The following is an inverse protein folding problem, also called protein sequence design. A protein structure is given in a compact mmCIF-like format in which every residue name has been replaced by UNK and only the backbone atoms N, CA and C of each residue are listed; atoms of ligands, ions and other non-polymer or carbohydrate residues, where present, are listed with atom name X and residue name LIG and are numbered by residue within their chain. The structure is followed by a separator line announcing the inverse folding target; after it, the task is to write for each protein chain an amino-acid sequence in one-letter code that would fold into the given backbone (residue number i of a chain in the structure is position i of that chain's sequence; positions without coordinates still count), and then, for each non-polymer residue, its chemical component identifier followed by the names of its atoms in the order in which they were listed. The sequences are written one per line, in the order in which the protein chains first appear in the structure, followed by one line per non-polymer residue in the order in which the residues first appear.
data_IF_762071602510
#
_entry.id   IF_762071602510
#
_cell.length_a   1.000
_cell.length_b   1.000
_cell.length_c   1.000
_cell.angle_alpha   90.00
_cell.angle_beta   90.00
_cell.angle_gamma   90.00
#
_symmetry.space_group_name_H-M   'P 1'
#
loop_
_entity.id
_entity.type
_entity.pdbx_description
1 polymer ?
#
# COMPACT_ATOMS: atom_id res chain seq x y z
N UNK A 1 27.81 21.67 25.07
CA UNK A 1 26.92 21.29 24.27
C UNK A 1 26.37 19.86 23.86
N UNK A 2 25.38 19.37 24.70
CA UNK A 2 24.79 20.00 26.34
C UNK A 2 24.00 21.22 26.21
N UNK A 3 22.64 20.90 25.56
CA UNK A 3 21.34 22.07 26.47
C UNK A 3 20.69 20.56 26.13
N UNK A 4 19.76 20.05 27.56
CA UNK A 4 19.31 20.78 28.18
C UNK A 4 18.20 21.57 28.12
N UNK A 5 16.66 22.31 28.30
CA UNK A 5 16.07 20.71 29.02
C UNK A 5 14.50 21.36 29.09
N UNK A 6 13.66 20.65 29.66
CA UNK A 6 13.00 19.66 30.49
C UNK A 6 12.04 18.81 30.39
N UNK A 7 11.38 17.33 30.37
CA UNK A 7 10.25 17.02 30.46
C UNK A 7 9.50 17.27 31.84
N UNK A 8 7.80 18.25 31.09
CA UNK A 8 7.11 18.18 32.27
C UNK A 8 6.68 17.21 33.31
N UNK A 9 6.78 17.74 34.58
CA UNK A 9 6.86 16.29 35.73
C UNK A 9 5.38 16.23 35.84
N UNK A 10 5.25 14.84 36.54
CA UNK A 10 4.18 13.52 36.84
C UNK A 10 4.05 13.73 38.42
N UNK A 11 3.36 14.22 39.30
CA UNK A 11 2.66 13.68 40.13
C UNK A 11 3.51 13.10 41.67
N UNK A 12 3.91 14.10 42.53
CA UNK A 12 3.54 13.56 44.09
C UNK A 12 3.40 14.09 45.19
N UNK A 13 1.85 14.40 45.59
CA UNK A 13 1.96 15.32 46.99
C UNK A 13 1.89 14.70 48.10
N UNK A 14 2.94 15.04 48.65
CA UNK A 14 2.60 14.87 50.88
C UNK A 14 1.55 15.62 50.98
N UNK A 15 0.84 15.46 52.13
CA UNK A 15 0.14 16.24 52.90
C UNK A 15 0.54 15.77 54.23
N UNK A 16 1.39 17.46 55.14
CA UNK A 16 1.20 17.51 56.26
C UNK A 16 0.61 18.74 57.13
N UNK A 17 -0.18 18.12 58.32
CA UNK A 17 -0.63 19.15 58.90
C UNK A 17 0.05 19.99 59.86
N UNK A 18 0.14 21.25 60.51
CA UNK A 18 1.03 21.82 61.25
C UNK A 18 1.20 21.48 62.76
N UNK A 19 2.17 21.52 63.24
CA UNK A 19 2.60 21.49 64.71
C UNK A 19 2.38 22.76 65.41
N UNK A 20 1.79 22.66 66.77
CA UNK A 20 1.47 23.78 67.45
C UNK A 20 3.34 24.65 68.12
N UNK A 21 2.76 26.02 67.97
CA UNK A 21 4.05 26.57 68.72
C UNK A 21 3.21 27.20 70.71
N UNK A 22 3.80 26.66 71.08
CA UNK A 22 4.24 27.19 72.77
C UNK A 22 2.91 28.13 73.54
N UNK A 23 2.23 27.65 74.60
CA UNK A 23 2.16 28.19 75.72
C UNK A 23 1.92 29.35 76.37
N UNK A 24 1.23 30.53 77.52
CA UNK A 24 0.87 31.12 77.68
C UNK A 24 1.44 31.62 78.84
N UNK A 25 1.05 33.08 79.37
CA UNK A 25 1.94 33.71 80.89
C UNK A 25 0.51 34.39 81.05
N UNK A 26 0.26 34.38 82.69
CA UNK A 26 -0.41 35.19 83.28
C UNK A 26 -1.84 35.06 83.84
N UNK A 27 -1.87 34.03 85.38
CA UNK A 27 -2.91 33.76 86.08
C UNK A 27 -4.45 34.55 85.71
N UNK A 28 -5.19 33.52 87.17
CA UNK A 28 -6.64 33.72 86.79
C UNK A 28 -7.52 34.91 87.91
N UNK A 29 -8.64 34.89 87.27
CA UNK A 29 -9.66 34.56 87.88
C UNK A 29 -10.79 33.62 87.94
N UNK A 30 -11.36 33.32 88.65
CA UNK A 30 -12.79 32.88 89.20
C UNK A 30 -13.02 31.09 88.64
N UNK A 31 -13.24 30.27 89.41
CA UNK A 31 -14.00 28.52 88.63
C UNK A 31 -15.05 28.59 87.70
N UNK A 32 -16.11 29.79 87.09
CA UNK A 32 -17.40 29.72 86.54
C UNK A 32 -16.39 29.33 85.09
N UNK A 33 -15.08 29.05 84.64
CA UNK A 33 -14.33 28.97 83.38
C UNK A 33 -14.34 27.75 83.38
N UNK A 34 -14.36 27.17 84.39
CA UNK A 34 -14.59 25.36 84.15
C UNK A 34 -15.81 24.92 84.20
N UNK A 35 -16.90 25.19 85.07
CA UNK A 35 -18.02 25.31 84.96
C UNK A 35 -18.27 25.18 83.64
N UNK A 36 -18.45 26.04 82.93
CA UNK A 36 -18.68 26.62 81.42
C UNK A 36 -18.43 25.46 80.68
N UNK A 37 -16.61 25.37 80.45
CA UNK A 37 -15.92 24.19 79.84
C UNK A 37 -16.26 22.91 80.18
N UNK A 38 -16.49 22.61 81.75
CA UNK A 38 -17.26 21.49 81.66
C UNK A 38 -18.71 20.81 81.36
N UNK A 39 -19.63 21.89 81.25
CA UNK A 39 -20.48 21.83 80.59
C UNK A 39 -20.47 22.05 79.10
N UNK A 40 -19.83 22.30 78.72
CA UNK A 40 -19.70 22.78 77.05
C UNK A 40 -18.54 20.79 76.38
N UNK A 41 -17.97 20.33 76.93
CA UNK A 41 -17.27 19.32 76.87
C UNK A 41 -19.14 18.38 76.89
N UNK A 42 -19.24 17.97 78.51
CA UNK A 42 -20.22 17.43 78.99
C UNK A 42 -21.43 16.96 77.76
N UNK A 43 -22.28 18.11 77.01
CA UNK A 43 -22.84 17.93 75.93
C UNK A 43 -22.16 17.28 74.71
N UNK A 44 -20.98 17.64 74.16
CA UNK A 44 -20.15 16.96 73.35
C UNK A 44 -20.11 15.61 73.38
N UNK A 45 -20.31 14.85 74.47
CA UNK A 45 -20.17 13.52 75.19
C UNK A 45 -21.31 13.20 75.28
N UNK A 46 -22.66 13.42 74.63
CA UNK A 46 -23.67 12.96 74.63
C UNK A 46 -24.17 12.22 73.10
N UNK A 47 -24.13 11.37 73.14
CA UNK A 47 -24.36 10.57 71.82
C UNK A 47 -25.79 10.71 71.17
N UNK A 48 -26.12 11.19 70.09
CA UNK A 48 -27.67 11.94 69.76
C UNK A 48 -28.43 10.54 69.80
N UNK A 49 -30.11 11.11 70.07
CA UNK A 49 -30.79 10.20 70.38
C UNK A 49 -30.98 9.64 69.15
N UNK A 50 -30.88 7.65 69.08
CA UNK A 50 -30.65 6.81 67.95
C UNK A 50 -32.06 6.49 67.57
N UNK A 51 -32.96 7.55 67.20
CA UNK A 51 -34.01 7.52 66.53
C UNK A 51 -34.21 6.46 65.57
N UNK A 52 -34.69 5.40 65.44
CA UNK A 52 -34.64 4.54 64.18
C UNK A 52 -34.89 4.56 62.72
N UNK A 53 -36.10 5.85 63.12
CA UNK A 53 -36.18 6.83 61.67
C UNK A 53 -35.39 7.49 61.25
N UNK A 54 -34.79 7.86 62.41
CA UNK A 54 -33.28 9.01 61.28
C UNK A 54 -31.95 7.96 60.87
N UNK A 55 -31.83 7.28 61.72
CA UNK A 55 -30.94 5.68 60.91
C UNK A 55 -31.38 4.81 60.04
N UNK A 56 -32.83 4.46 59.60
CA UNK A 56 -33.03 4.17 58.42
C UNK A 56 -33.22 5.18 57.35
N UNK A 57 -33.32 6.42 57.76
CA UNK A 57 -33.24 8.06 56.25
C UNK A 57 -31.74 7.71 56.00
N UNK A 58 -31.40 7.77 56.65
CA UNK A 58 -29.62 7.93 56.79
C UNK A 58 -29.03 6.36 56.08
N UNK A 59 -29.29 5.44 56.24
CA UNK A 59 -29.01 4.26 55.50
C UNK A 59 -29.79 4.17 54.57
N UNK A 60 -30.83 4.41 54.02
CA UNK A 60 -31.14 4.75 52.90
C UNK A 60 -30.95 5.56 51.84
N UNK A 61 -30.44 7.03 51.93
CA UNK A 61 -29.39 7.94 51.73
C UNK A 61 -27.80 7.32 51.03
N UNK A 62 -27.61 6.93 52.20
CA UNK A 62 -25.94 5.89 51.57
C UNK A 62 -26.04 4.88 50.92
N UNK A 63 -27.06 4.10 51.05
CA UNK A 63 -27.56 3.58 50.02
C UNK A 63 -27.82 3.82 48.29
N UNK A 64 -28.44 4.86 48.29
CA UNK A 64 -28.42 5.25 47.18
C UNK A 64 -27.53 5.54 46.53
N UNK A 65 -26.96 6.52 47.42
CA UNK A 65 -25.76 7.09 46.79
C UNK A 65 -24.47 6.09 46.20
N UNK A 66 -24.46 5.12 46.88
CA UNK A 66 -23.63 3.72 46.34
C UNK A 66 -24.20 3.36 45.31
N UNK A 67 -25.49 2.65 45.11
CA UNK A 67 -25.66 2.37 43.89
C UNK A 67 -25.75 3.49 42.40
N UNK A 68 -25.98 4.45 42.71
CA UNK A 68 -25.61 5.61 41.70
C UNK A 68 -23.95 5.73 40.95
N UNK A 69 -23.32 5.57 42.45
CA UNK A 69 -22.03 5.50 41.69
C UNK A 69 -21.38 4.15 41.30
N UNK A 70 -22.03 3.30 41.41
CA UNK A 70 -21.85 1.70 41.20
C UNK A 70 -22.22 1.82 39.81
N UNK A 71 -23.20 2.25 39.33
CA UNK A 71 -24.23 2.03 38.20
C UNK A 71 -23.52 3.25 37.38
N UNK A 72 -22.78 4.56 37.27
CA UNK A 72 -22.00 4.89 36.79
C UNK A 72 -20.50 4.47 36.06
N UNK A 73 -20.06 4.05 37.20
CA UNK A 73 -18.51 3.11 37.04
C UNK A 73 -18.86 1.76 36.21
N UNK A 74 -19.94 1.34 36.68
CA UNK A 74 -20.10 0.37 35.40
C UNK A 74 -20.64 0.68 34.25
N UNK A 75 -21.34 1.27 33.46
CA UNK A 75 -21.69 2.12 32.53
C UNK A 75 -20.13 2.52 32.25
N UNK A 76 -19.49 3.41 32.38
CA UNK A 76 -18.11 3.59 31.98
C UNK A 76 -17.32 2.16 31.99
N UNK A 77 -17.25 1.59 32.71
CA UNK A 77 -16.63 0.14 32.57
C UNK A 77 -16.81 -0.54 30.92
N UNK A 78 -18.40 -0.50 30.90
CA UNK A 78 -19.10 -1.49 29.79
C UNK A 78 -18.83 -0.39 28.25
N UNK A 79 -18.67 1.02 28.82
CA UNK A 79 -18.07 1.69 27.66
C UNK A 79 -16.59 1.56 27.06
N UNK A 80 -15.44 1.08 28.19
CA UNK A 80 -14.28 0.94 27.98
C UNK A 80 -14.56 -0.57 27.24
N UNK A 81 -14.90 -1.56 27.50
CA UNK A 81 -14.73 -2.45 27.29
C UNK A 81 -15.43 -2.71 25.63
N UNK A 82 -16.33 -1.90 25.22
CA UNK A 82 -16.97 -2.04 24.00
C UNK A 82 -16.16 -1.88 23.03
N UNK A 83 -15.38 -0.36 23.51
CA UNK A 83 -14.06 0.31 22.82
C UNK A 83 -13.06 -0.49 22.48
N UNK A 84 -12.25 -1.24 23.30
CA UNK A 84 -11.41 -1.84 23.57
C UNK A 84 -11.70 -3.62 22.46
N UNK A 85 -13.16 -4.06 22.18
CA UNK A 85 -13.24 -4.46 21.68
C UNK A 85 -14.10 -4.34 19.89
N UNK A 86 -13.84 -3.40 19.95
CA UNK A 86 -13.77 -3.03 18.66
C UNK A 86 -12.71 -2.37 18.13
N UNK A 87 -11.44 -1.98 18.96
CA UNK A 87 -10.42 -1.67 18.44
C UNK A 87 -9.55 -3.21 18.15
N UNK A 88 -9.87 -3.79 19.03
CA UNK A 88 -9.26 -5.30 18.61
C UNK A 88 -10.22 -6.29 16.93
N UNK A 89 -11.23 -5.81 17.23
CA UNK A 89 -11.95 -5.95 15.61
C UNK A 89 -11.25 -5.44 14.67
N UNK A 90 -10.99 -4.76 14.90
CA UNK A 90 -10.78 -3.56 13.34
C UNK A 90 -9.23 -3.91 13.40
N UNK A 91 -8.50 -4.28 14.17
CA UNK A 91 -7.19 -4.58 13.90
C UNK A 91 -7.10 -6.02 13.25
N UNK A 92 -7.79 -7.05 13.98
CA UNK A 92 -8.20 -8.01 13.53
C UNK A 92 -9.02 -8.31 11.95
N UNK A 93 -9.81 -7.55 11.57
CA UNK A 93 -9.95 -7.06 9.73
C UNK A 93 -8.94 -6.12 9.38
N UNK A 94 -8.28 -5.39 9.77
CA UNK A 94 -6.71 -4.75 8.79
C UNK A 94 -5.92 -5.74 9.27
N UNK A 95 -5.41 -6.68 9.41
CA UNK A 95 -4.64 -8.17 9.24
C UNK A 95 -5.03 -8.81 8.32
N UNK A 96 -6.92 -9.27 7.94
CA UNK A 96 -7.25 -9.94 7.67
C UNK A 96 -7.39 -9.72 6.06
N UNK A 97 -7.16 -7.96 5.57
CA UNK A 97 -7.68 -7.34 4.30
C UNK A 97 -6.30 -7.40 3.85
N UNK A 98 -5.18 -7.26 4.53
CA UNK A 98 -3.87 -7.27 4.44
C UNK A 98 -2.86 -8.41 3.68
N UNK A 99 -3.80 -9.25 4.53
CA UNK A 99 -3.35 -10.86 4.21
C UNK A 99 -4.10 -10.95 2.86
N UNK A 100 -5.31 -10.95 2.58
CA UNK A 100 -6.01 -10.98 1.44
C UNK A 100 -5.52 -10.04 0.15
N UNK A 101 -5.19 -9.29 0.54
CA UNK A 101 -4.13 -7.95 -0.35
C UNK A 101 -2.88 -8.65 -1.12
N UNK A 102 -1.81 -8.89 -0.04
CA UNK A 102 -0.98 -10.03 -0.30
C UNK A 102 -1.22 -11.30 -0.87
N UNK A 103 -2.21 -11.97 -1.19
CA UNK A 103 -2.55 -12.93 -2.20
C UNK A 103 -2.65 -12.67 -3.19
N UNK A 104 -4.11 -11.75 -3.31
CA UNK A 104 -4.58 -11.05 -4.40
C UNK A 104 -3.04 -10.97 -5.67
N UNK A 105 -2.31 -9.54 -4.91
CA UNK A 105 -1.49 -9.12 -5.12
C UNK A 105 -0.48 -9.75 -6.00
N UNK A 106 0.22 -11.20 -5.40
CA UNK A 106 0.87 -12.56 -6.54
C UNK A 106 -0.04 -13.25 -6.81
N UNK A 107 -1.17 -13.40 -7.05
CA UNK A 107 -2.06 -13.77 -8.38
C UNK A 107 -2.31 -12.94 -9.34
N UNK A 108 -2.23 -11.73 -9.48
CA UNK A 108 -1.83 -10.69 -10.40
C UNK A 108 -0.77 -10.88 -11.09
N UNK A 109 0.07 -10.68 -10.10
CA UNK A 109 1.43 -10.73 -11.13
C UNK A 109 1.87 -12.23 -11.51
N UNK A 110 1.32 -13.05 -10.86
CA UNK A 110 1.36 -14.59 -11.48
C UNK A 110 1.07 -14.45 -12.74
N UNK A 111 -0.89 -13.82 -12.79
CA UNK A 111 -1.37 -13.82 -14.21
C UNK A 111 -0.63 -13.21 -15.22
N UNK A 112 0.14 -11.73 -14.77
CA UNK A 112 0.26 -11.13 -15.59
C UNK A 112 1.46 -11.77 -16.44
N UNK A 113 2.56 -12.09 -16.01
CA UNK A 113 3.58 -12.96 -15.70
C UNK A 113 3.49 -14.19 -16.95
N UNK A 114 2.06 -15.30 -16.41
CA UNK A 114 2.20 -16.46 -17.56
C UNK A 114 1.45 -15.25 -18.91
N UNK A 115 0.81 -14.28 -18.87
CA UNK A 115 0.17 -13.65 -20.02
C UNK A 115 1.47 -12.85 -21.29
N UNK A 116 2.41 -12.61 -20.28
CA UNK A 116 3.82 -12.21 -21.06
C UNK A 116 4.48 -13.64 -21.73
N UNK A 117 4.56 -14.40 -20.47
CA UNK A 117 5.32 -15.91 -21.17
C UNK A 117 4.48 -16.40 -22.33
N UNK A 118 2.66 -16.34 -22.52
CA UNK A 118 2.31 -16.70 -23.69
C UNK A 118 2.73 -15.96 -24.76
N UNK A 119 2.36 -14.51 -24.54
CA UNK A 119 2.78 -13.78 -25.85
C UNK A 119 3.95 -13.96 -26.14
N UNK A 120 5.05 -14.20 -25.55
CA UNK A 120 6.29 -13.62 -26.10
C UNK A 120 6.59 -15.17 -26.47
N UNK A 121 6.02 -16.35 -26.18
CA UNK A 121 6.10 -17.88 -26.95
C UNK A 121 5.41 -17.61 -28.43
N UNK A 122 4.15 -17.21 -28.49
CA UNK A 122 3.71 -16.99 -29.26
C UNK A 122 4.25 -16.17 -30.61
N UNK A 123 4.97 -14.66 -30.51
CA UNK A 123 5.48 -13.87 -31.09
C UNK A 123 6.61 -14.03 -31.56
N UNK A 124 7.57 -15.23 -30.91
CA UNK A 124 8.39 -16.23 -31.11
C UNK A 124 8.25 -16.94 -32.31
N UNK A 125 7.60 -18.03 -32.12
CA UNK A 125 6.76 -18.74 -33.31
C UNK A 125 6.70 -17.92 -34.42
N UNK A 126 5.95 -17.03 -33.86
CA UNK A 126 5.46 -16.35 -35.44
C UNK A 126 6.41 -15.45 -36.35
N UNK A 127 7.89 -15.40 -35.42
CA UNK A 127 9.10 -14.69 -35.97
C UNK A 127 9.92 -15.45 -36.77
N UNK A 128 9.64 -17.06 -36.27
CA UNK A 128 10.60 -18.29 -36.72
C UNK A 128 9.68 -18.37 -38.07
N UNK A 129 8.32 -18.57 -38.16
CA UNK A 129 8.10 -18.91 -39.11
C UNK A 129 7.75 -17.40 -40.09
N UNK A 130 7.70 -16.73 -39.66
CA UNK A 130 8.14 -15.37 -40.78
C UNK A 130 9.34 -15.30 -41.23
N UNK A 131 10.08 -15.40 -40.93
CA UNK A 131 11.94 -15.60 -41.19
C UNK A 131 12.08 -16.80 -42.29
N UNK A 132 11.65 -17.54 -41.96
CA UNK A 132 11.38 -18.59 -43.17
C UNK A 132 10.48 -18.94 -44.38
N UNK A 133 9.40 -17.87 -43.94
CA UNK A 133 8.59 -17.54 -45.23
C UNK A 133 9.31 -16.75 -46.02
N UNK A 134 10.10 -15.61 -45.29
CA UNK A 134 11.07 -14.69 -45.85
C UNK A 134 12.13 -15.34 -46.47
N UNK A 135 12.92 -16.38 -46.30
CA UNK A 135 14.08 -17.08 -46.80
C UNK A 135 12.81 -17.75 -47.93
N UNK A 136 12.29 -18.30 -48.07
CA UNK A 136 11.59 -19.12 -48.80
C UNK A 136 10.98 -18.16 -50.51
N UNK A 137 10.16 -17.19 -49.69
CA UNK A 137 9.94 -16.60 -50.41
C UNK A 137 11.03 -15.48 -51.54
N UNK A 138 11.94 -15.05 -50.89
CA UNK A 138 13.01 -15.00 -51.35
C UNK A 138 14.12 -15.69 -52.39
N UNK A 139 14.58 -16.91 -51.97
CA UNK A 139 14.51 -17.92 -52.74
C UNK A 139 13.52 -18.24 -54.11
N UNK A 140 12.42 -18.20 -53.83
CA UNK A 140 11.14 -18.84 -55.16
C UNK A 140 11.27 -17.59 -56.11
N UNK A 141 12.10 -15.93 -55.33
CA UNK A 141 11.43 -14.53 -56.29
C UNK A 141 13.10 -14.53 -57.35
N UNK A 142 13.89 -15.07 -56.33
CA UNK A 142 15.69 -15.24 -57.31
C UNK A 142 15.88 -16.19 -57.97
N UNK A 143 14.74 -17.42 -58.24
CA UNK A 143 15.17 -18.57 -58.48
C UNK A 143 15.04 -18.34 -60.42
N UNK A 144 14.02 -17.57 -60.68
CA UNK A 144 14.73 -17.13 -62.46
C UNK A 144 15.97 -16.12 -62.20
N UNK A 145 16.47 -15.40 -61.47
CA UNK A 145 17.79 -14.92 -61.51
C UNK A 145 18.86 -15.64 -61.70
N UNK A 146 18.98 -17.16 -61.27
CA UNK A 146 19.43 -18.06 -61.38
C UNK A 146 19.90 -18.76 -62.51
N UNK A 147 18.73 -18.34 -62.93
CA UNK A 147 18.68 -19.44 -64.56
C UNK A 147 18.30 -18.42 -66.12
N UNK A 148 18.08 -17.51 -65.58
CA UNK A 148 17.92 -16.23 -66.93
C UNK A 148 19.57 -15.95 -67.53
N UNK A 149 19.99 -16.75 -68.21
CA UNK A 149 21.17 -16.22 -69.75
C UNK A 149 20.25 -14.82 -69.65
N UNK A 150 21.80 -13.76 -70.17
CA UNK A 150 21.40 -12.87 -70.62
C UNK A 150 21.65 -13.26 -72.01
N UNK A 151 20.87 -11.51 -72.70
CA UNK A 151 20.98 -11.88 -74.45
C UNK A 151 21.33 -10.55 -74.32
N UNK A 152 22.50 -10.37 -75.51
CA UNK A 152 23.12 -9.03 -75.72
C UNK A 152 23.02 -8.97 -77.40
N UNK A 153 22.64 -8.37 -77.85
CA UNK A 153 22.40 -7.81 -79.20
C UNK A 153 23.53 -7.01 -79.68
N UNK A 154 24.44 -7.05 -80.38
CA UNK A 154 25.43 -6.26 -80.58
C UNK A 154 24.75 -5.77 -82.35
N UNK A 155 24.76 -5.21 -83.25
CA UNK A 155 24.16 -4.77 -84.34
C UNK A 155 25.62 -3.70 -85.43
N UNK A 156 25.07 -3.82 -86.48
CA UNK A 156 26.16 -2.74 -87.58
C UNK A 156 25.16 -2.58 -88.76
N UNK A 157 24.81 -1.48 -88.78
CA UNK A 157 23.95 -1.26 -89.97
C UNK A 157 25.35 -0.46 -90.99
N UNK A 158 25.31 -1.34 -92.23
CA UNK A 158 26.23 -0.47 -93.38
C UNK A 158 24.48 -0.12 -94.65
N UNK A 159 25.60 0.43 -95.87
CA UNK A 159 24.37 0.91 -96.50
C UNK A 159 23.51 -0.10 -97.01
N UNK A 160 23.32 -1.15 -97.58
CA UNK A 160 22.63 -2.05 -98.22
C UNK A 160 22.68 -3.19 -97.36
N UNK A 161 22.96 -3.57 -95.88
CA UNK A 161 22.79 -4.87 -95.59
C UNK A 161 22.47 -3.97 -93.81
N UNK A 162 22.16 -4.63 -92.63
CA UNK A 162 22.20 -4.74 -91.66
C UNK A 162 22.81 -6.05 -91.07
N UNK A 163 23.59 -5.93 -90.63
CA UNK A 163 24.06 -7.27 -89.34
C UNK A 163 23.90 -7.25 -88.38
N UNK A 164 23.18 -8.28 -87.55
CA UNK A 164 22.83 -8.41 -86.12
C UNK A 164 23.47 -9.84 -85.92
N UNK A 165 23.98 -9.82 -84.48
CA UNK A 165 24.76 -10.51 -83.55
C UNK A 165 23.86 -10.80 -82.19
N UNK A 166 23.31 -11.68 -81.82
CA UNK A 166 22.81 -11.85 -80.63
C UNK A 166 23.85 -12.95 -79.58
N UNK A 167 24.37 -12.67 -78.69
CA UNK A 167 25.09 -13.55 -77.71
C UNK A 167 24.46 -13.72 -76.20
N UNK A 168 23.56 -14.63 -76.44
CA UNK A 168 22.91 -15.77 -75.40
C UNK A 168 23.53 -16.32 -74.73
N UNK A 169 23.95 -15.77 -73.75
CA UNK A 169 24.76 -16.50 -72.19
C UNK A 169 23.79 -17.32 -71.08
N UNK A 170 23.61 -18.88 -71.57
CA UNK A 170 22.57 -19.80 -70.94
C UNK A 170 23.59 -20.46 -70.24
N UNK A 171 24.51 -19.95 -69.07
CA UNK A 171 25.04 -21.56 -68.57
C UNK A 171 26.60 -20.59 -68.09
N UNK A 172 27.98 -21.94 -68.66
CA UNK A 172 29.32 -21.65 -68.66
C UNK A 172 29.53 -21.52 -69.77
N UNK A 173 28.66 -21.63 -70.97
CA UNK A 173 29.42 -21.15 -72.53
C UNK A 173 28.45 -19.99 -73.39
N UNK A 174 28.53 -19.13 -74.02
CA UNK A 174 27.73 -18.16 -74.68
C UNK A 174 27.36 -18.89 -76.20
N UNK A 175 26.14 -19.07 -76.45
CA UNK A 175 25.40 -19.17 -77.77
C UNK A 175 25.72 -17.90 -78.62
N UNK A 176 26.28 -17.64 -79.67
CA UNK A 176 26.09 -16.81 -80.65
C UNK A 176 25.49 -16.92 -82.35
N UNK A 177 24.67 -16.03 -82.41
CA UNK A 177 23.86 -16.22 -83.74
C UNK A 177 24.23 -15.23 -84.44
N UNK A 178 24.38 -15.18 -85.53
CA UNK A 178 24.27 -14.44 -86.42
C UNK A 178 23.67 -14.52 -87.60
N UNK A 179 23.38 -12.83 -88.23
CA UNK A 179 21.94 -12.97 -89.43
C UNK A 179 22.45 -11.77 -89.89
N UNK A 180 22.50 -11.64 -91.25
CA UNK A 180 22.55 -10.39 -92.42
C UNK A 180 21.14 -10.31 -92.73
N UNK A 181 20.83 -9.32 -92.79
CA UNK A 181 19.75 -8.63 -93.57
C UNK A 181 19.57 -7.22 -94.38
N UNK A 182 19.24 -7.67 -96.17
CA UNK A 182 19.84 -6.97 -96.78
C UNK A 182 18.84 -5.48 -96.35
N UNK A 183 18.92 -4.40 -96.88
CA UNK A 183 18.49 -3.49 -96.66
C UNK A 183 17.81 -2.89 -98.20
N UNK A 184 16.55 -2.59 -98.50
CA UNK A 184 16.09 -1.97 -99.77
C UNK A 184 16.40 -0.92 -99.86
N UNK A 185 18.02 -0.57 -100.51
CA UNK A 185 18.39 0.68 -101.28
C UNK A 185 17.75 1.63 -102.30
N UNK A 186 16.58 2.76 -101.12
CA UNK A 186 16.05 3.50 -101.88
C UNK A 186 17.19 4.43 -102.73
N UNK A 187 17.11 4.10 -104.22
CA UNK A 187 17.62 4.80 -105.52
C UNK A 187 16.49 6.15 -105.46
#
# INVERSE_FOLDING_TARGET
MQEMDQPENTDERPEEEPQPQREPTGSPPAPRALEVKAEILQHKSRPPPRDPEVVKIQAWWRGILVRRSLLFAALGALTIQRWWKQIRMRALEARRRAVLEAFTRKEWAAVRLQAWVRMWRIRLRYCRLLHAARIIQGHWRCRPCGSRGFIKGHYRVTANQLHLELEIVLGSEPCIVSECIPLPVKQ
#
